data_IF_662457898695
#
_entry.id   IF_662457898695
#
_cell.length_a   1.000
_cell.length_b   1.000
_cell.length_c   1.000
_cell.angle_alpha   90.00
_cell.angle_beta   90.00
_cell.angle_gamma   90.00
#
_symmetry.space_group_name_H-M   'P 1'
#
loop_
_entity.id
_entity.type
_entity.pdbx_description
1 polymer ?
#
# COMPACT_ATOMS: atom_id res chain seq x y z
N UNK A 1 24.21 16.87 -5.24
CA UNK A 1 24.12 15.77 -6.51
C UNK A 1 22.89 15.74 -6.22
N UNK A 2 21.76 15.57 -6.84
CA UNK A 2 20.51 15.00 -6.51
C UNK A 2 20.01 13.74 -6.53
N UNK A 3 19.25 13.21 -5.93
CA UNK A 3 18.80 12.18 -5.31
C UNK A 3 18.71 10.96 -6.90
N UNK A 4 18.31 11.73 -7.69
CA UNK A 4 18.36 10.96 -9.19
C UNK A 4 20.04 10.91 -9.66
N UNK A 5 20.44 11.42 -9.36
CA UNK A 5 22.03 11.24 -10.18
C UNK A 5 22.67 10.33 -9.04
N UNK A 6 22.75 10.23 -8.17
CA UNK A 6 22.80 9.13 -7.32
C UNK A 6 22.77 7.33 -8.01
N UNK A 7 20.77 7.60 -8.20
CA UNK A 7 20.44 6.25 -8.51
C UNK A 7 21.08 6.08 -9.79
N UNK A 8 20.94 7.41 -10.98
CA UNK A 8 21.69 6.76 -12.27
C UNK A 8 23.29 5.90 -12.03
N UNK A 9 24.36 6.97 -10.90
CA UNK A 9 25.56 6.07 -11.24
C UNK A 9 25.29 5.21 -10.64
N UNK A 10 24.43 4.61 -9.52
CA UNK A 10 24.73 3.25 -8.59
C UNK A 10 24.41 2.29 -9.85
N UNK A 11 23.77 3.10 -10.91
CA UNK A 11 22.67 1.82 -11.98
C UNK A 11 23.77 1.58 -12.97
N UNK A 12 24.72 2.29 -12.93
CA UNK A 12 25.52 2.20 -14.34
C UNK A 12 27.03 1.62 -13.60
N UNK A 13 27.25 1.18 -12.41
CA UNK A 13 28.15 0.53 -11.56
C UNK A 13 27.92 -1.03 -11.24
N UNK A 14 26.70 -1.37 -11.27
CA UNK A 14 26.13 -2.43 -11.11
C UNK A 14 25.44 -3.61 -12.30
N UNK A 15 25.60 -3.14 -13.42
CA UNK A 15 24.98 -4.38 -14.55
C UNK A 15 23.62 -4.50 -13.73
N UNK A 16 22.85 -4.21 -13.48
CA UNK A 16 21.57 -4.59 -13.14
C UNK A 16 20.66 -3.64 -14.31
N UNK A 17 20.32 -4.69 -15.14
CA UNK A 17 19.32 -4.12 -15.82
C UNK A 17 18.50 -3.74 -15.54
N UNK A 18 17.33 -2.69 -15.57
CA UNK A 18 16.21 -2.16 -14.86
C UNK A 18 15.27 -3.04 -15.61
N UNK A 19 14.72 -3.96 -15.35
CA UNK A 19 13.48 -4.71 -16.07
C UNK A 19 12.81 -3.57 -16.11
N UNK A 20 12.20 -3.29 -17.60
CA UNK A 20 11.27 -2.64 -18.20
C UNK A 20 9.63 -2.32 -16.95
N UNK A 21 9.37 -1.36 -16.21
CA UNK A 21 8.24 -1.53 -15.80
C UNK A 21 7.14 -2.07 -16.68
N UNK A 22 6.55 -2.76 -16.77
CA UNK A 22 5.40 -2.73 -17.55
C UNK A 22 4.83 -1.40 -17.49
N UNK A 23 4.26 -1.19 -18.65
CA UNK A 23 3.63 0.54 -18.37
C UNK A 23 2.33 0.07 -17.77
N UNK A 24 1.52 -1.27 -17.56
CA UNK A 24 0.58 -1.51 -16.74
C UNK A 24 0.32 -1.35 -15.49
N UNK A 25 1.68 -1.56 -14.98
CA UNK A 25 1.52 -1.36 -13.28
C UNK A 25 2.24 -0.05 -12.92
N UNK A 26 2.60 0.93 -14.30
CA UNK A 26 2.59 2.04 -13.53
C UNK A 26 1.75 2.79 -13.98
N UNK A 27 0.58 2.62 -14.70
CA UNK A 27 -0.85 2.61 -15.22
C UNK A 27 -1.37 2.68 -13.67
N UNK A 28 -1.29 1.59 -13.50
CA UNK A 28 -2.10 1.06 -11.83
C UNK A 28 -1.68 1.95 -10.91
N UNK A 29 -0.73 2.34 -10.83
CA UNK A 29 0.11 3.42 -9.44
C UNK A 29 -0.53 4.28 -9.70
N UNK A 30 -0.54 5.08 -10.79
CA UNK A 30 -1.09 6.35 -11.42
C UNK A 30 -2.80 6.01 -10.84
N UNK A 31 -3.63 5.09 -11.61
CA UNK A 31 -4.84 4.68 -11.17
C UNK A 31 -5.69 4.95 -9.43
N UNK A 32 -4.32 4.54 -8.91
CA UNK A 32 -4.79 4.07 -7.56
C UNK A 32 -4.40 5.56 -6.79
N UNK A 33 -3.79 6.47 -7.24
CA UNK A 33 -3.09 7.83 -6.72
C UNK A 33 -1.75 7.65 -5.99
N UNK A 34 -1.23 6.43 -6.19
CA UNK A 34 -0.26 6.72 -5.62
C UNK A 34 0.72 7.75 -6.25
N UNK A 35 1.01 8.21 -7.40
CA UNK A 35 1.48 9.41 -7.87
C UNK A 35 1.46 10.62 -7.41
N UNK A 36 0.43 10.65 -6.13
CA UNK A 36 -0.26 11.84 -5.29
C UNK A 36 -0.10 11.42 -3.62
N UNK A 37 1.22 10.71 -3.49
CA UNK A 37 1.14 10.12 -2.16
C UNK A 37 1.61 11.77 -1.21
N UNK A 38 2.48 12.56 -1.36
CA UNK A 38 2.98 13.59 -1.26
C UNK A 38 3.14 14.88 -1.96
N UNK A 39 3.62 15.86 -1.70
CA UNK A 39 3.55 17.20 -1.81
C UNK A 39 4.91 17.52 -2.43
N UNK A 40 4.65 18.96 -2.87
CA UNK A 40 6.02 19.76 -3.66
C UNK A 40 7.41 19.36 -2.57
N UNK A 41 6.81 19.46 -1.16
CA UNK A 41 8.03 19.98 -0.25
C UNK A 41 8.04 17.71 0.19
N UNK A 42 7.77 17.07 0.04
CA UNK A 42 8.07 15.62 0.17
C UNK A 42 7.06 15.08 1.52
N UNK A 43 6.21 16.00 2.16
CA UNK A 43 5.68 15.37 2.68
C UNK A 43 4.27 14.58 2.44
N UNK A 44 3.87 14.04 2.90
CA UNK A 44 3.04 12.70 2.78
C UNK A 44 1.47 13.96 3.19
N UNK A 45 0.77 13.46 2.13
CA UNK A 45 -0.77 13.91 2.33
C UNK A 45 -2.00 12.90 2.13
N UNK A 46 -2.67 13.28 3.30
CA UNK A 46 -4.34 12.74 3.25
C UNK A 46 -4.86 12.95 2.04
N UNK A 47 -4.93 11.90 1.22
CA UNK A 47 -5.60 11.67 -0.05
C UNK A 47 -7.34 12.37 0.13
N UNK A 48 -8.33 12.93 -0.29
CA UNK A 48 -9.73 12.56 -0.30
C UNK A 48 -10.26 11.31 -0.81
N UNK A 49 -11.21 10.78 -0.35
CA UNK A 49 -12.06 9.81 -0.80
C UNK A 49 -12.73 10.14 -1.99
N UNK A 50 -12.53 9.17 -2.60
CA UNK A 50 -13.06 8.98 -4.19
C UNK A 50 -14.53 8.92 -4.29
N UNK A 51 -15.13 9.09 -3.22
CA UNK A 51 -17.07 8.95 -2.90
C UNK A 51 -16.67 9.29 -1.78
N UNK A 52 -18.39 9.75 -1.66
CA UNK A 52 -18.94 10.62 -0.20
C UNK A 52 -19.65 9.23 0.58
N UNK A 53 -18.95 10.12 1.78
CA UNK A 53 -18.74 9.13 3.19
C UNK A 53 -19.88 7.99 3.64
N UNK A 54 -21.24 8.17 2.87
CA UNK A 54 -22.25 6.86 3.07
C UNK A 54 -22.23 6.44 1.81
N UNK A 55 -21.41 6.36 0.82
CA UNK A 55 -21.68 5.33 -0.71
C UNK A 55 -21.24 3.95 -0.22
N UNK A 56 -20.73 3.43 0.77
CA UNK A 56 -20.57 2.26 0.82
C UNK A 56 -21.93 1.62 1.87
N UNK A 57 -22.56 2.33 1.85
CA UNK A 57 -24.21 1.60 2.57
C UNK A 57 -24.68 0.55 1.66
N UNK A 58 -25.64 -0.61 1.98
CA UNK A 58 -25.43 -0.43 3.60
C UNK A 58 -24.23 -1.39 4.36
N UNK A 59 -23.46 -1.82 3.45
CA UNK A 59 -21.89 -2.59 4.01
C UNK A 59 -20.93 -2.06 5.10
N UNK A 60 -20.90 -0.88 4.99
CA UNK A 60 -20.27 0.21 5.87
C UNK A 60 -20.76 1.71 5.94
N UNK A 61 -21.58 1.80 7.27
CA UNK A 61 -21.85 3.09 7.42
C UNK A 61 -21.26 4.22 7.40
N UNK A 62 -21.65 5.23 7.44
CA UNK A 62 -21.09 6.97 6.86
C UNK A 62 -19.99 7.17 8.61
N UNK A 63 -20.52 6.90 9.92
CA UNK A 63 -20.27 7.18 11.08
C UNK A 63 -18.48 5.87 10.79
N UNK A 64 -18.64 4.76 10.89
CA UNK A 64 -17.63 3.69 10.90
C UNK A 64 -16.51 3.86 9.50
N UNK A 65 -17.00 4.47 8.20
CA UNK A 65 -15.99 5.65 7.38
C UNK A 65 -15.29 6.56 7.69
N UNK A 66 -15.66 7.27 8.24
CA UNK A 66 -15.66 8.72 8.60
C UNK A 66 -14.45 8.47 9.69
N UNK A 67 -14.79 7.77 10.85
CA UNK A 67 -14.15 7.64 11.75
C UNK A 67 -12.55 6.58 11.41
N UNK A 68 -12.54 5.40 10.41
CA UNK A 68 -11.57 4.85 9.84
C UNK A 68 -10.80 5.86 9.07
N UNK A 69 -11.59 6.64 8.05
CA UNK A 69 -10.96 7.67 6.96
C UNK A 69 -10.45 8.89 8.57
N UNK A 70 -11.02 9.35 9.11
CA UNK A 70 -9.97 10.35 9.55
C UNK A 70 -9.15 10.36 10.89
N UNK A 71 -9.52 8.96 11.79
CA UNK A 71 -8.47 9.00 12.75
C UNK A 71 -7.61 8.08 12.20
N UNK A 72 -7.84 6.95 11.69
CA UNK A 72 -6.68 5.76 11.49
C UNK A 72 -5.92 6.09 10.06
N UNK A 73 -6.68 6.46 8.85
CA UNK A 73 -6.00 6.74 7.65
C UNK A 73 -5.25 7.97 7.95
N UNK A 74 -6.04 9.15 8.30
CA UNK A 74 -5.14 10.25 8.83
C UNK A 74 -4.29 10.68 10.06
N UNK A 75 -4.17 9.17 10.46
CA UNK A 75 -3.58 9.49 12.16
C UNK A 75 -2.24 8.66 11.13
N UNK A 76 -2.20 7.95 10.15
CA UNK A 76 -1.08 7.48 9.37
C UNK A 76 -0.05 8.66 9.36
N UNK A 77 -0.84 9.14 7.96
CA UNK A 77 -0.05 10.35 7.36
C UNK A 77 0.68 11.24 8.40
N UNK A 78 0.18 11.90 9.43
CA UNK A 78 0.49 12.94 10.62
C UNK A 78 1.62 11.91 11.27
N UNK A 79 1.87 11.04 11.16
CA UNK A 79 2.61 10.20 12.17
C UNK A 79 3.76 9.67 11.13
N UNK A 80 3.59 9.21 9.78
CA UNK A 80 4.72 9.65 8.71
C UNK A 80 5.64 10.75 8.77
N UNK A 81 4.85 11.89 8.68
CA UNK A 81 5.35 12.98 8.47
C UNK A 81 6.19 13.36 9.55
N UNK A 82 5.67 13.46 10.71
CA UNK A 82 6.07 13.33 12.16
C UNK A 82 7.19 12.36 12.12
N UNK A 83 7.80 11.17 11.61
CA UNK A 83 9.03 10.30 11.70
C UNK A 83 9.70 10.87 10.66
N UNK A 84 9.32 11.47 9.74
CA UNK A 84 10.69 11.99 8.68
C UNK A 84 11.00 12.87 9.41
N UNK A 85 10.24 13.98 10.07
CA UNK A 85 10.94 15.28 10.62
C UNK A 85 11.77 14.67 11.48
N UNK A 86 10.98 13.73 12.77
CA UNK A 86 11.81 13.47 13.70
C UNK A 86 13.48 12.73 13.36
N UNK A 87 13.36 11.81 12.11
CA UNK A 87 14.81 11.22 11.61
C UNK A 87 15.43 12.24 10.91
N UNK A 88 14.91 13.53 10.06
CA UNK A 88 15.62 14.63 9.95
C UNK A 88 16.25 15.09 11.06
N UNK A 89 15.55 15.64 11.90
CA UNK A 89 16.18 16.22 13.13
C UNK A 89 17.47 15.78 14.27
N UNK A 90 17.30 14.15 14.44
CA UNK A 90 18.45 12.99 14.45
C UNK A 90 19.78 13.65 13.97
N UNK A 91 19.16 13.68 12.29
CA UNK A 91 20.60 13.66 11.34
C UNK A 91 21.07 15.05 11.56
N UNK A 92 20.43 16.28 11.65
CA UNK A 92 20.79 18.05 11.85
C UNK A 92 21.45 17.36 12.81
N UNK A 93 21.32 17.04 13.73
CA UNK A 93 21.76 17.20 15.67
C UNK A 93 22.56 16.27 15.39
N UNK A 94 23.44 15.37 14.86
CA UNK A 94 24.48 14.32 14.76
C UNK A 94 23.73 13.30 15.90
N UNK A 95 22.17 13.34 16.61
CA UNK A 95 22.15 12.49 17.62
C UNK A 95 21.31 11.11 17.35
N UNK A 96 22.29 10.23 17.22
CA UNK A 96 21.37 9.16 17.09
C UNK A 96 20.59 7.78 18.14
N UNK A 97 20.65 8.22 19.27
CA UNK A 97 20.12 8.15 20.30
C UNK A 97 18.47 6.81 19.98
N UNK A 98 17.52 8.17 19.22
CA UNK A 98 16.31 7.45 18.96
C UNK A 98 15.96 7.33 17.47
N UNK A 99 17.06 7.17 16.33
CA UNK A 99 16.99 6.96 15.00
C UNK A 99 16.12 5.79 14.83
N UNK A 100 16.35 4.48 15.16
CA UNK A 100 16.17 3.60 15.23
C UNK A 100 14.09 3.34 15.30
N UNK A 101 14.07 3.80 16.42
CA UNK A 101 12.45 3.98 17.02
C UNK A 101 11.88 4.76 15.87
N UNK A 102 12.55 5.53 15.34
CA UNK A 102 11.23 6.89 14.25
C UNK A 102 11.51 6.16 13.31
N UNK A 103 12.58 5.16 12.63
CA UNK A 103 12.68 4.33 11.12
C UNK A 103 11.59 3.41 11.57
N UNK A 104 11.43 2.54 12.31
CA UNK A 104 10.67 1.58 12.43
C UNK A 104 9.16 2.04 12.52
N UNK A 105 8.76 3.42 13.03
CA UNK A 105 7.69 4.00 13.28
C UNK A 105 7.26 4.72 11.66
N UNK A 106 8.43 4.87 10.99
CA UNK A 106 8.25 5.75 9.82
C UNK A 106 7.70 4.16 8.61
N UNK A 107 8.48 3.32 8.90
CA UNK A 107 7.80 2.39 8.47
C UNK A 107 5.70 1.56 8.58
N UNK A 108 6.04 1.38 10.10
CA UNK A 108 4.33 1.44 10.36
C UNK A 108 3.59 2.44 9.61
N UNK A 109 3.89 3.22 10.04
CA UNK A 109 3.14 4.86 9.68
C UNK A 109 2.55 5.03 8.07
N UNK A 110 3.90 4.94 7.06
CA UNK A 110 4.11 5.07 5.78
C UNK A 110 3.09 3.66 5.27
N UNK A 111 3.13 2.62 5.55
CA UNK A 111 2.81 1.69 5.39
C UNK A 111 1.28 1.51 5.46
N UNK A 112 0.66 1.63 6.87
CA UNK A 112 -0.51 2.57 6.72
C UNK A 112 -1.13 3.54 5.89
N UNK A 113 -0.60 4.59 5.20
CA UNK A 113 -0.97 5.42 4.53
C UNK A 113 -1.23 5.14 3.19
N UNK A 114 -0.07 4.03 2.69
CA UNK A 114 -0.11 3.38 1.47
C UNK A 114 -1.14 2.20 1.58
N UNK A 115 -1.75 1.85 2.30
CA UNK A 115 -2.80 0.54 2.38
C UNK A 115 -3.89 1.11 2.16
N UNK A 116 -4.14 2.07 2.74
CA UNK A 116 -5.72 2.62 3.73
C UNK A 116 -5.52 3.66 2.03
N UNK A 117 -4.47 3.96 1.60
CA UNK A 117 -4.72 4.70 -0.10
C UNK A 117 -5.47 3.83 -0.71
N UNK A 118 -4.57 2.54 -0.63
CA UNK A 118 -5.27 1.41 -1.81
C UNK A 118 -6.78 0.98 -1.30
N UNK A 119 -6.49 0.85 -0.13
CA UNK A 119 -7.98 0.06 0.35
C UNK A 119 -9.43 0.97 -0.14
N UNK A 120 -9.51 1.89 0.50
CA UNK A 120 -10.37 3.22 -0.49
C UNK A 120 -10.77 3.60 -2.05
N UNK A 121 -9.98 2.87 -2.59
CA UNK A 121 -10.11 2.78 -4.07
C UNK A 121 -10.54 1.22 -4.33
N UNK A 122 -10.38 0.26 -3.84
CA UNK A 122 -10.65 -1.15 -3.83
C UNK A 122 -12.32 -1.36 -3.69
N UNK A 123 -12.95 -0.42 -2.84
CA UNK A 123 -14.31 -0.73 -2.15
C UNK A 123 -15.21 -0.06 -2.99
N UNK A 124 -16.69 -0.38 -3.07
CA UNK A 124 -17.36 -0.41 -4.21
C UNK A 124 -18.89 -0.72 -3.27
N UNK A 125 -19.86 0.12 -3.28
CA UNK A 125 -20.80 -0.67 -3.37
C UNK A 125 -22.04 -1.29 -4.32
N UNK A 126 -21.22 -1.70 -4.90
CA UNK A 126 -21.65 -2.66 -5.89
C UNK A 126 -21.12 -3.62 -6.32
N UNK A 127 -21.54 -4.67 -6.38
CA UNK A 127 -20.29 -6.20 -7.11
C UNK A 127 -20.04 -6.09 -8.08
N UNK A 128 -18.35 -6.09 -8.48
CA UNK A 128 -17.86 -6.02 -9.43
C UNK A 128 -16.92 -7.22 -9.52
N UNK A 129 -16.80 -8.05 -10.86
CA UNK A 129 -16.41 -9.29 -11.54
C UNK A 129 -14.68 -8.85 -12.27
N UNK A 130 -13.65 -9.48 -12.27
CA UNK A 130 -12.80 -8.58 -12.65
C UNK A 130 -13.03 -9.34 -14.42
N UNK A 131 -12.77 -8.73 -15.20
CA UNK A 131 -12.88 -9.13 -16.59
C UNK A 131 -11.58 -8.64 -17.60
N UNK A 132 -11.56 -8.61 -18.50
CA UNK A 132 -10.24 -8.79 -19.84
C UNK A 132 -8.78 -9.33 -19.46
N UNK A 133 -7.94 -8.45 -19.78
CA UNK A 133 -6.49 -9.02 -18.93
C UNK A 133 -6.55 -9.09 -17.38
N UNK A 134 -6.94 -8.72 -16.83
CA UNK A 134 -6.67 -9.32 -15.29
C UNK A 134 -7.58 -10.51 -14.97
N UNK A 135 -8.48 -10.39 -15.63
CA UNK A 135 -9.39 -12.15 -15.29
C UNK A 135 -8.67 -13.18 -16.36
N UNK A 136 -7.92 -12.52 -17.70
CA UNK A 136 -7.03 -13.71 -18.12
C UNK A 136 -5.63 -14.09 -16.85
N UNK A 137 -4.82 -12.88 -16.60
CA UNK A 137 -4.10 -13.15 -15.81
C UNK A 137 -4.49 -13.55 -14.26
N UNK A 138 -5.75 -13.56 -13.64
CA UNK A 138 -6.13 -14.47 -12.28
C UNK A 138 -6.13 -15.50 -13.22
N UNK A 139 -6.63 -16.42 -13.97
CA UNK A 139 -6.58 -17.61 -14.53
C UNK A 139 -5.72 -18.18 -14.78
N UNK A 140 -4.67 -17.34 -15.08
CA UNK A 140 -3.35 -18.10 -15.79
C UNK A 140 -2.55 -18.42 -14.31
N UNK A 141 -2.55 -17.74 -13.18
CA UNK A 141 -1.99 -17.61 -11.63
C UNK A 141 -2.26 -18.53 -10.70
N UNK A 142 -3.75 -18.37 -10.92
CA UNK A 142 -4.62 -19.00 -9.71
C UNK A 142 -5.59 -20.44 -10.21
N UNK A 143 -5.74 -20.49 -11.73
CA UNK A 143 -6.12 -21.34 -12.54
C UNK A 143 -8.04 -20.98 -12.32
N UNK A 144 -8.61 -20.29 -11.72
CA UNK A 144 -9.97 -19.28 -11.60
C UNK A 144 -9.86 -18.23 -10.64
N UNK A 145 -11.15 -17.18 -11.11
CA UNK A 145 -11.25 -16.51 -10.19
C UNK A 145 -11.76 -16.75 -8.27
N UNK A 146 -12.78 -17.82 -8.72
CA UNK A 146 -13.17 -18.35 -7.63
C UNK A 146 -11.77 -18.83 -6.46
N UNK A 147 -10.83 -19.12 -7.33
CA UNK A 147 -9.91 -20.21 -6.29
C UNK A 147 -8.98 -18.76 -6.07
N UNK A 148 -8.58 -17.96 -6.82
CA UNK A 148 -8.38 -16.57 -5.80
C UNK A 148 -8.94 -16.15 -4.89
N UNK A 149 -10.01 -15.54 -5.06
CA UNK A 149 -11.47 -15.38 -3.94
C UNK A 149 -10.67 -16.16 -2.73
N UNK A 150 -11.08 -17.65 -3.20
CA UNK A 150 -11.29 -18.50 -1.59
C UNK A 150 -9.58 -18.44 -0.77
N UNK A 151 -8.69 -18.33 -1.63
CA UNK A 151 -7.10 -18.29 -1.72
C UNK A 151 -6.84 -16.90 -0.39
N UNK A 152 -7.24 -16.07 -1.04
CA UNK A 152 -7.48 -14.40 -0.65
C UNK A 152 -8.50 -14.15 0.89
N UNK A 153 -9.54 -14.77 0.56
CA UNK A 153 -10.42 -15.03 1.86
C UNK A 153 -9.74 -15.53 3.34
N UNK A 154 -9.48 -16.58 2.86
CA UNK A 154 -8.51 -18.20 3.95
C UNK A 154 -7.47 -17.29 4.47
N UNK A 155 -6.18 -16.34 3.76
CA UNK A 155 -5.52 -15.90 3.97
C UNK A 155 -5.28 -14.98 5.10
N UNK A 156 -6.14 -13.77 4.25
CA UNK A 156 -7.01 -12.87 4.94
C UNK A 156 -7.65 -12.90 6.77
N UNK A 157 -8.48 -14.16 6.70
CA UNK A 157 -8.82 -14.65 7.64
C UNK A 157 -8.10 -14.97 8.97
N UNK A 158 -6.76 -15.78 8.42
CA UNK A 158 -5.95 -16.13 9.10
C UNK A 158 -4.80 -15.20 9.49
N UNK A 159 -4.43 -14.24 9.31
CA UNK A 159 -3.71 -12.90 9.85
C UNK A 159 -4.04 -12.71 11.51
N UNK A 160 -2.46 -13.26 11.95
CA UNK A 160 -2.62 -13.52 13.21
C UNK A 160 -2.58 -11.75 14.14
N UNK A 161 -3.73 -11.34 15.05
CA UNK A 161 -3.71 -10.51 15.38
C UNK A 161 -4.36 -9.34 14.00
N UNK A 162 -3.84 -7.93 14.14
CA UNK A 162 -4.49 -7.23 13.30
C UNK A 162 -3.51 -7.20 11.98
N UNK A 163 -3.90 -6.88 10.97
CA UNK A 163 -3.59 -6.68 9.94
C UNK A 163 -4.22 -6.72 8.04
N UNK A 164 -3.71 -7.29 7.38
CA UNK A 164 -4.16 -7.61 5.79
C UNK A 164 -4.27 -8.60 5.07
N UNK A 165 -4.96 -8.71 4.27
CA UNK A 165 -4.60 -9.85 3.15
C UNK A 165 -4.43 -9.54 1.73
N UNK A 166 -3.75 -8.98 0.97
CA UNK A 166 -3.04 -8.26 -0.07
C UNK A 166 -2.92 -9.31 -1.05
N UNK A 167 -3.83 -9.29 -2.51
CA UNK A 167 -3.21 -9.47 -3.52
C UNK A 167 -2.61 -8.08 -4.29
N UNK A 168 -1.08 -8.73 -4.50
CA UNK A 168 -0.19 -8.15 -4.83
C UNK A 168 0.64 -8.79 -6.42
N UNK A 169 1.64 -8.00 -7.26
CA UNK A 169 2.31 -8.15 -8.36
C UNK A 169 3.51 -7.89 -7.82
N UNK A 170 4.25 -9.36 -7.97
CA UNK A 170 5.56 -10.05 -7.64
C UNK A 170 6.47 -9.86 -9.19
N UNK A 171 6.93 -8.80 -9.30
CA UNK A 171 7.61 -7.84 -10.81
C UNK A 171 8.87 -9.13 -11.13
N UNK A 172 9.31 -9.72 -10.29
CA UNK A 172 10.61 -10.69 -10.74
C UNK A 172 10.32 -12.20 -11.48
N UNK A 173 9.19 -12.82 -11.13
CA UNK A 173 8.26 -14.04 -11.62
C UNK A 173 7.30 -13.40 -12.12
N UNK A 174 6.70 -12.13 -12.83
CA UNK A 174 5.89 -11.96 -13.23
C UNK A 174 4.38 -12.39 -12.67
N UNK A 175 4.37 -12.22 -12.29
CA UNK A 175 3.23 -12.98 -11.36
C UNK A 175 2.14 -12.56 -10.07
N UNK A 176 0.72 -12.60 -10.37
CA UNK A 176 0.26 -12.14 -8.89
C UNK A 176 0.46 -13.21 -7.78
N UNK A 177 0.52 -12.33 -6.43
CA UNK A 177 0.68 -13.34 -5.42
C UNK A 177 -0.40 -12.76 -4.41
N UNK A 178 -0.46 -13.51 -3.53
CA UNK A 178 -1.44 -13.26 -2.21
C UNK A 178 -0.20 -13.20 -0.83
N UNK A 179 -0.66 -11.87 -0.36
CA UNK A 179 0.40 -11.45 1.50
C UNK A 179 -0.48 -11.55 2.35
N UNK A 180 0.03 -12.24 3.37
CA UNK A 180 -0.70 -11.86 4.81
C UNK A 180 0.10 -10.57 5.31
N UNK A 181 0.39 -9.77 5.74
CA UNK A 181 0.38 -8.25 6.64
C UNK A 181 0.09 -8.41 8.01
N UNK A 182 1.13 -8.37 8.42
CA UNK A 182 0.70 -7.89 10.01
C UNK A 182 1.06 -6.59 10.52
N UNK A 183 0.03 -6.16 10.99
CA UNK A 183 -0.09 -4.59 11.58
C UNK A 183 -0.27 -4.21 10.20
N UNK A 184 1.11 -3.45 9.45
CA UNK A 184 0.75 -2.75 8.11
C UNK A 184 2.15 -2.91 7.65
N UNK A 185 2.99 -3.16 8.02
CA UNK A 185 4.63 -3.88 7.72
C UNK A 185 5.27 -5.04 7.79
N UNK A 186 4.38 -6.04 8.39
CA UNK A 186 5.25 -7.28 8.54
C UNK A 186 4.97 -8.31 7.61
N UNK A 187 5.86 -9.24 7.72
CA UNK A 187 5.75 -10.59 6.58
C UNK A 187 5.51 -9.89 5.11
N UNK A 188 5.48 -8.65 4.78
CA UNK A 188 5.50 -8.56 3.48
C UNK A 188 6.60 -9.10 2.11
N UNK A 189 6.49 -8.68 1.57
CA UNK A 189 7.57 -9.39 0.26
C UNK A 189 8.35 -8.00 -0.78
N UNK A 190 9.71 -7.82 -0.39
CA UNK A 190 10.17 -6.42 -1.10
C UNK A 190 10.31 -6.98 -2.58
N UNK A 191 9.63 -5.65 -3.34
CA UNK A 191 9.26 -5.14 -4.02
C UNK A 191 8.00 -5.79 -4.71
N UNK A 192 6.74 -6.61 -4.08
CA UNK A 192 5.81 -6.50 -4.38
C UNK A 192 4.44 -5.57 -4.53
N UNK A 193 4.14 -5.41 -5.56
CA UNK A 193 3.03 -4.28 -5.74
C UNK A 193 2.00 -4.27 -5.47
N UNK A 194 1.38 -3.69 -4.06
CA UNK A 194 -0.18 -3.98 -3.63
C UNK A 194 -0.96 -3.66 -4.81
N UNK A 195 -2.17 -4.42 -5.11
CA UNK A 195 -2.92 -4.07 -6.40
C UNK A 195 -4.67 -3.79 -5.78
N UNK A 196 -5.17 -5.48 -4.70
CA UNK A 196 -5.89 -5.33 -3.85
C UNK A 196 -5.85 -5.71 -2.22
N UNK A 197 -6.13 -4.85 -1.50
CA UNK A 197 -5.91 -4.75 -0.53
C UNK A 197 -7.07 -4.86 1.04
N UNK A 198 -6.90 -6.06 1.60
CA UNK A 198 -8.59 -6.26 2.40
C UNK A 198 -8.02 -5.94 4.12
N UNK A 199 -8.72 -4.72 4.40
CA UNK A 199 -8.31 -4.63 6.55
C UNK A 199 -9.11 -5.28 6.79
N UNK A 200 -8.42 -6.17 8.00
CA UNK A 200 -9.00 -7.26 8.71
C UNK A 200 -8.55 -6.80 10.29
N UNK A 201 -8.04 -5.86 10.25
CA UNK A 201 -7.94 -4.79 11.57
C UNK A 201 -9.70 -5.45 12.15
N UNK A 202 -10.06 -5.04 13.78
CA UNK A 202 -10.81 -5.32 14.50
C UNK A 202 -11.86 -4.09 13.99
N UNK A 203 -11.62 -3.01 13.44
CA UNK A 203 -12.28 -1.01 13.03
C UNK A 203 -12.42 -1.38 11.72
N UNK A 204 -12.34 -2.57 11.00
CA UNK A 204 -12.44 -2.64 9.70
C UNK A 204 -13.68 -3.28 9.34
#
# INVERSE_FOLDING_TARGET
MKRIDFLKTSAILGGASLLPVNSVFANSLNENGMDKLVDANGNFIHLSLPYQQNFLEPYMDEETLNLHYTFHHGGAVKGANKDLLMIKKSLDENNLETIDYWTKKLSYHLSSHILHTIFWTNLNNKKTDPKGELLKRIEKDFGSYEKLKGYLAKTSKDVDGNGWGILGYQPYTDKLTILQCENHEKLTQWGVVPLLVLDVWEHA
#
